data_IF_689619828067
#
_entry.id   IF_689619828067
#
_cell.length_a   1.000
_cell.length_b   1.000
_cell.length_c   1.000
_cell.angle_alpha   90.00
_cell.angle_beta   90.00
_cell.angle_gamma   90.00
#
_symmetry.space_group_name_H-M   'P 1'
#
loop_
_entity.id
_entity.type
_entity.pdbx_description
1 polymer ?
#
# COMPACT_ATOMS: atom_id res chain seq x y z
N UNK A 1 -23.94 9.67 5.33
CA UNK A 1 -22.79 8.39 5.05
C UNK A 1 -23.20 7.61 5.90
N UNK A 2 -23.07 6.22 5.51
CA UNK A 2 -23.23 4.64 6.13
C UNK A 2 -22.33 4.39 7.42
N UNK A 3 -22.59 3.35 7.94
CA UNK A 3 -21.31 3.03 8.66
C UNK A 3 -20.61 1.76 7.34
N UNK A 4 -19.38 1.76 7.94
CA UNK A 4 -18.25 1.24 6.67
C UNK A 4 -18.29 -0.08 7.17
N UNK A 5 -18.19 -1.45 6.22
CA UNK A 5 -17.97 -2.12 6.08
C UNK A 5 -16.95 -2.87 7.19
N UNK A 6 -17.58 -4.21 7.47
CA UNK A 6 -16.20 -4.60 8.28
C UNK A 6 -14.90 -5.39 7.32
N UNK A 7 -15.18 -5.21 6.27
CA UNK A 7 -14.18 -5.77 4.68
C UNK A 7 -13.54 -4.52 4.17
N UNK A 8 -14.19 -3.06 4.70
CA UNK A 8 -14.14 -1.85 3.60
C UNK A 8 -12.69 -1.30 3.80
N UNK A 9 -11.94 -1.90 2.66
CA UNK A 9 -10.57 -1.34 2.27
C UNK A 9 -9.65 -2.47 2.73
N UNK A 10 -10.13 -3.71 3.07
CA UNK A 10 -9.04 -4.83 3.15
C UNK A 10 -9.21 -5.79 2.17
N UNK A 11 -10.84 -5.39 1.13
CA UNK A 11 -11.31 -6.61 -0.05
C UNK A 11 -10.39 -5.89 -1.15
N UNK A 12 -9.50 -6.64 -2.18
CA UNK A 12 -8.84 -6.20 -3.43
C UNK A 12 -9.41 -7.38 -4.41
N UNK A 13 -9.48 -7.34 -5.67
CA UNK A 13 -9.82 -7.76 -6.46
C UNK A 13 -8.44 -8.82 -7.38
N UNK A 14 -8.47 -10.01 -7.13
CA UNK A 14 -7.54 -11.10 -7.89
C UNK A 14 -6.76 -10.54 -8.79
N UNK A 15 -7.19 -10.30 -9.70
CA UNK A 15 -7.27 -10.39 -10.88
C UNK A 15 -6.67 -8.89 -11.37
N UNK A 16 -7.46 -7.25 -11.04
CA UNK A 16 -6.94 -6.29 -11.47
C UNK A 16 -6.48 -5.38 -10.48
N UNK A 17 -6.11 -6.35 -8.71
CA UNK A 17 -5.41 -5.38 -7.37
C UNK A 17 -6.42 -4.39 -7.43
N UNK A 18 -7.41 -4.16 -8.17
CA UNK A 18 -8.17 -3.04 -7.34
C UNK A 18 -9.11 -3.34 -5.97
N UNK A 19 -9.23 -1.98 -5.35
CA UNK A 19 -10.25 -1.95 -4.16
C UNK A 19 -11.29 -2.21 -4.44
N UNK A 20 -12.24 -3.56 -3.68
CA UNK A 20 -13.32 -3.91 -4.04
C UNK A 20 -14.17 -2.63 -2.77
N UNK A 21 -15.31 -2.64 -2.92
CA UNK A 21 -16.63 -1.43 -2.63
C UNK A 21 -17.68 -2.20 -2.37
N UNK A 22 -17.57 -2.09 -0.79
CA UNK A 22 -19.37 -2.75 -0.54
C UNK A 22 -20.28 -1.81 -1.15
N UNK A 23 -21.74 -2.83 -2.23
CA UNK A 23 -22.53 -2.32 -2.42
C UNK A 23 -24.01 -2.41 -1.74
N UNK A 24 -24.58 -1.17 -0.73
CA UNK A 24 -25.64 -1.58 -0.21
C UNK A 24 -26.68 -0.85 -1.09
N UNK A 25 -28.06 -1.20 -0.85
CA UNK A 25 -29.42 -0.25 -1.11
C UNK A 25 -29.86 -0.54 0.48
N UNK A 26 -31.12 1.08 -0.33
CA UNK A 26 -31.91 0.86 1.07
C UNK A 26 -33.19 -0.13 1.09
N UNK A 27 -33.40 -1.51 0.13
CA UNK A 27 -34.58 -2.21 -0.33
C UNK A 27 -33.25 -3.77 -0.14
N UNK A 28 -32.32 -3.35 0.19
CA UNK A 28 -31.52 -4.75 0.30
C UNK A 28 -31.33 -5.00 1.55
N UNK A 29 -31.63 -7.24 1.77
CA UNK A 29 -31.23 -7.83 2.79
C UNK A 29 -29.83 -7.61 3.26
N UNK A 30 -29.74 -8.10 4.31
CA UNK A 30 -27.98 -8.00 4.89
C UNK A 30 -27.75 -9.38 3.36
N UNK A 31 -28.41 -10.27 3.50
CA UNK A 31 -27.67 -11.48 2.34
C UNK A 31 -27.98 -10.90 0.72
N UNK A 32 -28.49 -9.93 0.47
CA UNK A 32 -28.24 -9.11 -0.98
C UNK A 32 -26.86 -8.51 -0.68
N UNK A 33 -26.31 -7.82 0.07
CA UNK A 33 -25.30 -7.23 -0.17
C UNK A 33 -23.71 -7.64 -0.47
N UNK A 34 -23.36 -6.92 -1.05
CA UNK A 34 -21.81 -7.20 -2.04
C UNK A 34 -20.66 -6.61 -2.25
N UNK A 35 -19.92 -7.22 -2.42
CA UNK A 35 -18.60 -6.43 -2.60
C UNK A 35 -18.28 -6.74 -4.13
N UNK A 36 -17.96 -5.34 -4.65
CA UNK A 36 -17.83 -5.44 -6.01
C UNK A 36 -16.76 -4.55 -6.65
N UNK A 37 -15.56 -4.97 -7.34
CA UNK A 37 -14.55 -4.58 -7.84
C UNK A 37 -14.76 -3.37 -8.80
N UNK A 38 -13.41 -2.28 -7.98
CA UNK A 38 -13.69 -1.07 -8.63
C UNK A 38 -13.12 -0.40 -9.68
N UNK A 39 -12.16 -1.73 -10.21
CA UNK A 39 -11.68 -1.88 -12.00
C UNK A 39 -12.91 -2.27 -12.75
N UNK A 40 -13.48 -3.48 -12.59
CA UNK A 40 -14.71 -3.32 -13.38
C UNK A 40 -15.56 -2.10 -13.15
N UNK A 41 -15.97 -1.79 -12.14
CA UNK A 41 -16.79 -0.45 -12.31
C UNK A 41 -16.43 0.41 -13.04
N UNK A 42 -15.41 1.20 -13.12
CA UNK A 42 -14.60 1.93 -13.70
C UNK A 42 -14.30 1.50 -15.42
N UNK A 43 -14.06 0.65 -15.73
CA UNK A 43 -13.72 0.25 -17.41
C UNK A 43 -14.26 -1.41 -17.38
N UNK A 44 -14.76 -2.00 -18.36
CA UNK A 44 -14.65 -3.40 -18.55
C UNK A 44 -13.41 -3.91 -19.09
N UNK A 45 -12.31 -2.79 -19.66
CA UNK A 45 -11.07 -3.13 -19.89
C UNK A 45 -9.89 -4.07 -19.32
N UNK A 46 -10.22 -3.55 -18.02
CA UNK A 46 -9.54 -3.93 -17.19
C UNK A 46 -9.89 -5.60 -16.32
N UNK A 47 -11.19 -5.52 -15.96
CA UNK A 47 -11.93 -7.11 -15.69
C UNK A 47 -12.90 -6.76 -16.99
N UNK A 48 -13.01 -8.19 -17.44
CA UNK A 48 -13.73 -8.88 -18.68
C UNK A 48 -14.94 -9.23 -18.56
N UNK A 49 -14.84 -9.84 -16.73
CA UNK A 49 -16.21 -10.04 -16.15
C UNK A 49 -16.96 -9.67 -15.19
N UNK A 50 -17.61 -9.35 -14.46
CA UNK A 50 -18.33 -8.88 -13.02
C UNK A 50 -17.71 -9.39 -11.69
N UNK A 51 -16.51 -8.72 -11.37
CA UNK A 51 -16.10 -9.73 -10.13
C UNK A 51 -16.83 -9.20 -8.93
N UNK A 52 -17.67 -9.81 -8.45
CA UNK A 52 -18.12 -9.61 -7.23
C UNK A 52 -18.60 -10.50 -6.27
N UNK A 53 -18.35 -10.53 -5.07
CA UNK A 53 -18.59 -11.64 -3.58
C UNK A 53 -19.80 -10.93 -2.54
N UNK A 54 -20.91 -12.09 -2.44
CA UNK A 54 -21.42 -11.84 -1.55
C UNK A 54 -21.37 -10.84 0.16
N UNK A 55 -21.73 -10.52 0.80
CA UNK A 55 -20.83 -10.43 2.06
C UNK A 55 -21.58 -11.40 3.34
N UNK A 56 -22.03 -11.95 3.17
CA UNK A 56 -22.87 -13.36 3.80
C UNK A 56 -21.53 -14.49 3.83
N UNK A 57 -21.22 -14.60 2.10
CA UNK A 57 -20.42 -15.94 1.72
C UNK A 57 -18.73 -15.48 2.52
N UNK A 58 -18.67 -14.20 2.06
CA UNK A 58 -17.27 -14.15 2.73
C UNK A 58 -17.08 -13.97 4.08
N UNK A 59 -18.26 -13.23 4.90
CA UNK A 59 -18.63 -13.58 6.15
C UNK A 59 -17.94 -14.96 6.83
N UNK A 60 -19.14 -15.87 6.12
CA UNK A 60 -18.65 -17.78 6.22
C UNK A 60 -17.45 -18.13 5.97
N UNK A 61 -16.73 -17.59 4.75
CA UNK A 61 -15.69 -18.34 4.35
C UNK A 61 -14.15 -17.85 5.50
N UNK A 62 -14.31 -16.04 5.61
CA UNK A 62 -13.45 -15.90 6.84
C UNK A 62 -13.53 -16.49 7.90
N UNK A 63 -14.81 -17.12 8.47
CA UNK A 63 -15.14 -17.46 10.15
C UNK A 63 -14.76 -19.01 9.37
N UNK A 64 -14.77 -19.35 8.66
CA UNK A 64 -15.02 -20.99 8.19
C UNK A 64 -13.01 -21.09 8.58
N UNK A 65 -12.40 -20.37 7.54
CA UNK A 65 -10.80 -20.59 7.61
C UNK A 65 -10.13 -20.15 9.30
N UNK A 66 -11.11 -19.07 10.29
CA UNK A 66 -10.19 -18.65 11.46
C UNK A 66 -11.05 -20.29 12.24
N UNK A 67 -11.62 -20.61 12.11
CA UNK A 67 -12.15 -21.84 12.61
C UNK A 67 -10.89 -22.88 12.73
N UNK A 68 -11.08 -23.25 11.39
CA UNK A 68 -9.64 -24.17 10.79
C UNK A 68 -8.47 -23.89 11.32
N UNK A 69 -8.00 -22.62 11.73
CA UNK A 69 -6.90 -21.95 12.13
C UNK A 69 -6.62 -22.41 13.21
N UNK A 70 -7.86 -22.26 14.26
CA UNK A 70 -8.00 -22.52 15.72
C UNK A 70 -8.02 -23.75 16.20
N UNK A 71 -8.91 -24.85 15.43
CA UNK A 71 -8.51 -25.89 15.54
C UNK A 71 -7.22 -26.83 15.03
N UNK A 72 -6.78 -26.03 13.98
CA UNK A 72 -5.44 -26.91 14.35
C UNK A 72 -4.11 -26.37 15.11
N UNK A 73 -4.30 -24.84 15.41
CA UNK A 73 -3.72 -24.64 16.94
C UNK A 73 -3.83 -25.11 17.83
N UNK A 74 -4.93 -25.50 18.58
CA UNK A 74 -5.65 -26.24 19.41
C UNK A 74 -5.22 -28.00 19.43
N UNK A 75 -4.87 -28.26 18.42
CA UNK A 75 -4.58 -29.82 18.39
C UNK A 75 -3.13 -29.97 17.74
N UNK A 76 -2.00 -29.05 17.41
CA UNK A 76 -0.75 -29.47 17.15
C UNK A 76 0.40 -27.87 17.12
N UNK A 77 -0.20 -27.85 18.78
CA UNK A 77 0.89 -26.46 19.27
C UNK A 77 2.24 -25.98 18.75
N UNK A 78 3.04 -26.89 18.50
CA UNK A 78 4.29 -27.23 18.35
C UNK A 78 4.79 -26.06 17.38
N UNK A 79 3.53 -27.34 16.23
CA UNK A 79 3.63 -27.43 14.69
C UNK A 79 3.63 -25.37 14.30
N UNK A 80 2.22 -25.66 15.40
CA UNK A 80 1.67 -23.99 14.81
C UNK A 80 2.81 -22.59 15.26
N UNK A 81 3.06 -22.66 16.39
CA UNK A 81 4.39 -22.25 16.97
C UNK A 81 5.56 -21.93 16.05
N UNK A 82 6.19 -23.19 15.85
CA UNK A 82 6.78 -22.87 14.45
C UNK A 82 6.55 -22.26 13.32
N UNK A 83 5.80 -22.97 12.56
CA UNK A 83 5.19 -22.39 11.52
C UNK A 83 4.82 -20.76 11.34
N UNK A 84 4.73 -20.14 12.83
CA UNK A 84 4.21 -18.69 12.96
C UNK A 84 5.43 -17.70 13.22
N UNK A 85 6.52 -18.44 14.06
CA UNK A 85 7.75 -17.73 14.03
C UNK A 85 8.50 -18.11 12.62
N UNK A 86 8.56 -19.21 12.08
CA UNK A 86 9.07 -18.94 10.72
C UNK A 86 8.70 -18.19 9.56
N UNK A 87 6.79 -18.15 9.72
CA UNK A 87 6.55 -16.59 9.11
C UNK A 87 7.04 -15.11 9.13
N UNK A 88 7.02 -15.18 10.60
CA UNK A 88 7.51 -13.86 11.09
C UNK A 88 8.61 -13.71 10.92
N UNK A 89 9.76 -14.51 10.79
CA UNK A 89 10.95 -14.26 10.59
C UNK A 89 11.61 -14.06 9.12
N UNK A 90 10.70 -15.08 8.28
CA UNK A 90 10.58 -14.80 6.93
C UNK A 90 10.08 -12.99 6.11
N UNK A 91 8.59 -12.68 7.06
CA UNK A 91 8.78 -11.39 6.81
C UNK A 91 9.41 -10.73 7.19
N UNK A 92 10.08 -10.34 8.50
CA UNK A 92 11.13 -9.27 9.09
C UNK A 92 12.07 -9.74 7.84
N UNK A 93 12.82 -10.58 7.64
CA UNK A 93 13.97 -10.54 7.21
C UNK A 93 13.78 -10.06 5.70
N UNK A 94 12.35 -10.20 4.80
CA UNK A 94 11.92 -9.22 3.64
C UNK A 94 11.80 -7.79 3.64
N UNK A 95 11.56 -7.28 5.14
CA UNK A 95 11.79 -6.29 5.57
C UNK A 95 13.16 -5.33 5.78
N UNK A 96 13.95 -6.23 6.34
CA UNK A 96 15.44 -5.71 6.69
C UNK A 96 15.67 -5.79 5.21
N UNK A 97 15.92 -6.75 4.06
CA UNK A 97 16.54 -6.65 2.88
C UNK A 97 15.96 -5.84 2.20
N UNK A 98 14.97 -5.18 2.30
CA UNK A 98 14.48 -3.84 1.35
C UNK A 98 14.92 -2.98 2.19
N UNK A 99 14.97 -2.42 3.85
CA UNK A 99 15.65 -1.15 4.08
C UNK A 99 17.20 -1.14 3.95
N UNK A 100 17.73 -2.78 3.69
CA UNK A 100 19.26 -2.49 3.55
C UNK A 100 19.32 -1.95 1.92
N UNK A 101 18.97 -3.01 0.95
CA UNK A 101 18.51 -1.90 -0.15
C UNK A 101 18.66 -0.71 -0.37
N UNK A 102 17.56 -0.28 0.32
CA UNK A 102 17.39 1.64 0.16
C UNK A 102 18.32 2.46 1.14
N UNK A 103 18.86 1.49 2.48
CA UNK A 103 20.20 2.30 2.65
C UNK A 103 21.51 2.47 1.84
N UNK A 104 21.79 1.06 0.97
CA UNK A 104 22.85 1.09 -0.09
C UNK A 104 22.58 2.50 -1.15
N UNK A 105 21.22 2.03 -1.73
CA UNK A 105 21.22 3.15 -2.60
C UNK A 105 21.42 4.87 -2.01
N UNK A 106 20.79 5.17 -0.85
CA UNK A 106 20.65 6.55 -0.24
C UNK A 106 22.45 6.41 0.09
N UNK A 107 22.79 5.71 0.48
CA UNK A 107 24.75 5.94 0.28
C UNK A 107 25.23 6.41 -1.07
N UNK A 108 24.73 5.55 -1.92
CA UNK A 108 25.42 5.88 -3.23
C UNK A 108 25.01 6.91 -3.86
N UNK A 109 23.76 7.45 -3.28
CA UNK A 109 23.49 8.91 -3.66
C UNK A 109 23.97 9.83 -3.17
N UNK A 110 24.34 10.09 -1.66
CA UNK A 110 25.43 10.80 -1.28
C UNK A 110 26.32 10.59 -1.43
N UNK A 111 27.67 9.52 -1.83
CA UNK A 111 28.71 8.99 -2.07
C UNK A 111 28.58 9.61 -4.13
N UNK A 112 27.60 10.20 -4.79
CA UNK A 112 27.43 10.49 -6.15
C UNK A 112 27.40 12.15 -6.27
N UNK A 113 26.69 12.51 -4.45
CA UNK A 113 26.38 14.19 -4.57
C UNK A 113 27.55 14.86 -4.10
N UNK A 114 28.74 14.08 -3.10
CA UNK A 114 29.76 14.76 -2.12
C UNK A 114 31.00 15.58 -3.03
N UNK A 115 31.10 14.86 -5.04
CA UNK A 115 31.58 15.49 -5.67
C UNK A 115 31.04 17.05 -5.93
N UNK A 116 29.80 17.44 -6.06
CA UNK A 116 29.03 18.39 -6.46
C UNK A 116 29.42 19.37 -5.45
N UNK A 117 29.58 19.00 -3.96
CA UNK A 117 29.68 19.83 -2.29
C UNK A 117 30.70 20.15 -2.59
N UNK A 118 31.82 19.30 -2.96
CA UNK A 118 33.25 19.48 -3.16
C UNK A 118 33.69 20.83 -4.26
N UNK A 119 32.84 20.33 -4.92
CA UNK A 119 33.05 21.72 -6.58
C UNK A 119 32.18 23.40 -5.88
N UNK A 120 31.09 23.37 -4.83
CA UNK A 120 30.96 24.74 -4.55
C UNK A 120 31.32 24.88 -3.72
N UNK A 121 32.02 24.13 -2.48
CA UNK A 121 32.60 25.01 -1.34
C UNK A 121 33.94 25.34 -1.65
N UNK A 122 34.32 25.15 -3.07
CA UNK A 122 35.45 25.61 -3.62
C UNK A 122 35.35 26.89 -4.51
N UNK A 123 34.15 27.71 -4.90
CA UNK A 123 34.19 29.10 -5.08
C UNK A 123 34.07 30.18 -4.18
N UNK A 124 35.42 30.91 -4.65
CA UNK A 124 35.88 31.78 -3.75
C UNK A 124 34.44 32.72 -3.42
N UNK A 125 34.22 33.12 -2.28
CA UNK A 125 33.35 34.21 -2.41
C UNK A 125 33.49 35.22 -2.64
N UNK A 126 33.22 35.98 -4.03
CA UNK A 126 33.78 37.05 -4.75
C UNK A 126 32.90 38.31 -4.44
N UNK A 127 33.04 38.70 -2.93
CA UNK A 127 31.86 39.83 -3.27
C UNK A 127 31.98 40.89 -4.37
N UNK A 128 30.86 41.22 -4.32
CA UNK A 128 30.45 42.24 -5.63
C UNK A 128 29.56 41.76 -6.77
N UNK A 129 28.27 41.10 -6.30
CA UNK A 129 27.48 41.57 -7.48
C UNK A 129 25.56 41.96 -6.85
N UNK A 130 26.21 42.83 -5.90
CA UNK A 130 24.75 43.40 -5.18
C UNK A 130 24.69 44.71 -5.99
N UNK A 131 24.52 45.13 -7.02
CA UNK A 131 24.53 46.78 -7.97
C UNK A 131 23.73 46.91 -9.25
N UNK A 132 23.48 45.38 -9.94
CA UNK A 132 23.39 45.94 -11.13
C UNK A 132 21.54 44.99 -11.95
N UNK A 133 21.24 44.10 -10.79
CA UNK A 133 19.62 43.61 -11.05
C UNK A 133 18.27 44.51 -10.76
N UNK A 134 18.38 45.69 -9.79
CA UNK A 134 17.67 46.46 -9.55
C UNK A 134 17.61 47.64 -10.21
N UNK A 135 17.40 48.02 -11.41
CA UNK A 135 16.89 48.99 -12.05
C UNK A 135 16.37 49.08 -13.17
N UNK A 136 15.22 48.73 -13.99
CA UNK A 136 14.11 49.16 -14.64
C UNK A 136 13.21 47.66 -15.01
N UNK A 137 11.97 48.04 -14.57
CA UNK A 137 10.90 48.69 -15.05
C UNK A 137 9.66 48.55 -14.94
N UNK A 138 8.05 48.67 -15.24
CA UNK A 138 7.83 50.24 -14.91
C UNK A 138 6.87 49.84 -13.91
N UNK A 139 5.79 50.88 -13.91
CA UNK A 139 4.77 51.13 -12.74
C UNK A 139 3.96 50.90 -14.11
N UNK A 140 2.59 49.90 -13.54
CA UNK A 140 1.23 50.23 -14.10
C UNK A 140 0.53 50.22 -12.80
#
# INVERSE_FOLDING_TARGET
MGEMGMFSGMMFCADCGSIMYQCRATNFRRDQEYYLCSGYRKSRDVCGQTHSIRTVILEELVLQNLREIVSFASQRKDDFVKMVMDADMRQRNRGLAKRQKTLVYAEKRMQNWIPFSSVFMKIPFRENFLTSVFKSSPRL
#
